data_IF_781501034460
#
_entry.id   IF_781501034460
#
_cell.length_a   1.000
_cell.length_b   1.000
_cell.length_c   1.000
_cell.angle_alpha   90.00
_cell.angle_beta   90.00
_cell.angle_gamma   90.00
#
_symmetry.space_group_name_H-M   'P 1'
#
loop_
_entity.id
_entity.type
_entity.pdbx_description
1 polymer ?
#
# COMPACT_ATOMS: atom_id res chain seq x y z
N UNK A 1 9.82 1.49 -7.86
CA UNK A 1 9.31 -0.10 -7.99
C UNK A 1 9.65 -0.45 -9.54
N UNK A 2 9.42 0.32 -10.87
CA UNK A 2 9.83 0.50 -11.60
C UNK A 2 11.23 -0.35 -12.26
N UNK A 3 11.95 0.98 -11.69
CA UNK A 3 13.48 0.39 -12.07
C UNK A 3 14.13 -0.84 -11.38
N UNK A 4 13.72 -1.27 -10.52
CA UNK A 4 13.83 -2.22 -9.76
C UNK A 4 13.19 -3.36 -10.44
N UNK A 5 12.33 -3.60 -10.81
CA UNK A 5 12.06 -4.23 -11.46
C UNK A 5 12.59 -4.62 -13.02
N UNK A 6 12.76 -3.52 -14.13
CA UNK A 6 13.46 -3.63 -14.55
C UNK A 6 14.95 -4.90 -14.09
N UNK A 7 15.78 -3.86 -13.50
CA UNK A 7 16.72 -4.10 -12.83
C UNK A 7 16.92 -5.69 -12.39
N UNK A 8 15.96 -6.43 -12.60
CA UNK A 8 15.63 -8.07 -11.97
C UNK A 8 15.77 -8.65 -13.38
N UNK A 9 15.38 -8.28 -14.61
CA UNK A 9 14.96 -8.97 -16.02
C UNK A 9 16.43 -9.73 -16.32
N UNK A 10 17.46 -9.39 -16.02
CA UNK A 10 18.61 -9.68 -16.59
C UNK A 10 18.87 -11.36 -15.57
N UNK A 11 17.95 -11.47 -14.54
CA UNK A 11 18.10 -12.58 -13.75
C UNK A 11 16.58 -13.12 -13.55
N UNK A 12 15.82 -13.29 -14.86
CA UNK A 12 14.86 -14.21 -14.94
C UNK A 12 15.42 -15.19 -15.33
N UNK A 13 14.76 -16.24 -14.40
CA UNK A 13 15.50 -17.89 -14.93
C UNK A 13 13.89 -19.21 -15.52
N UNK A 14 12.98 -18.52 -14.79
CA UNK A 14 11.65 -19.35 -15.14
C UNK A 14 11.73 -20.80 -13.75
N UNK A 15 12.95 -20.14 -13.52
CA UNK A 15 12.38 -21.64 -12.38
C UNK A 15 11.08 -21.88 -11.42
N UNK A 16 10.65 -21.13 -10.96
CA UNK A 16 9.44 -21.10 -10.45
C UNK A 16 8.39 -21.64 -11.35
N UNK A 17 8.03 -21.71 -12.56
CA UNK A 17 7.42 -22.69 -13.07
C UNK A 17 7.90 -24.14 -13.54
N UNK A 18 9.14 -23.85 -13.74
CA UNK A 18 9.96 -25.41 -13.57
C UNK A 18 9.34 -26.13 -12.51
N UNK A 19 9.48 -25.89 -11.26
CA UNK A 19 8.86 -26.38 -10.15
C UNK A 19 7.55 -26.34 -9.59
N UNK A 20 6.54 -25.56 -10.40
CA UNK A 20 5.14 -26.14 -10.25
C UNK A 20 4.10 -27.09 -11.01
N UNK A 21 5.29 -28.19 -11.55
CA UNK A 21 4.88 -29.14 -12.12
C UNK A 21 4.19 -30.23 -10.75
N UNK A 22 4.14 -29.96 -9.61
CA UNK A 22 3.19 -30.10 -8.61
C UNK A 22 1.80 -29.75 -8.70
N UNK A 23 0.60 -30.23 -8.96
CA UNK A 23 -0.47 -30.06 -9.12
C UNK A 23 -0.99 -29.90 -7.58
N UNK A 24 -1.07 -28.78 -7.25
CA UNK A 24 -1.30 -27.95 -5.98
C UNK A 24 -2.91 -28.71 -5.16
N UNK A 25 -3.73 -29.71 -4.46
CA UNK A 25 -4.58 -30.03 -4.09
C UNK A 25 -5.65 -28.46 -4.35
N UNK A 26 -6.68 -28.59 -5.22
CA UNK A 26 -8.05 -27.49 -5.22
C UNK A 26 -8.17 -26.89 -3.93
N UNK A 27 -8.39 -27.42 -2.72
CA UNK A 27 -8.57 -26.68 -1.67
C UNK A 27 -7.29 -26.11 -0.81
N UNK A 28 -6.22 -26.40 -0.96
CA UNK A 28 -4.79 -25.46 -0.46
C UNK A 28 -5.04 -24.39 -1.34
N UNK A 29 -5.20 -24.79 -3.00
CA UNK A 29 -5.31 -23.30 -4.21
C UNK A 29 -6.54 -22.62 -3.46
N UNK A 30 -7.64 -22.56 -2.84
CA UNK A 30 -8.53 -21.96 -2.79
C UNK A 30 -8.38 -21.09 -1.36
N UNK A 31 -7.24 -22.06 -0.04
CA UNK A 31 -7.17 -21.52 0.57
C UNK A 31 -6.47 -20.40 0.51
N UNK A 32 -5.21 -20.71 -0.48
CA UNK A 32 -4.06 -19.58 -0.73
C UNK A 32 -4.87 -18.32 -1.23
N UNK A 33 -5.64 -18.60 -2.10
CA UNK A 33 -5.89 -17.26 -2.63
C UNK A 33 -6.98 -16.81 -1.68
N UNK A 34 -8.06 -17.19 -0.66
CA UNK A 34 -8.38 -16.59 0.43
C UNK A 34 -7.93 -15.09 1.60
N UNK A 35 -6.59 -16.44 1.31
CA UNK A 35 -5.55 -15.50 2.15
C UNK A 35 -4.81 -14.44 1.50
N UNK A 36 -5.14 -14.41 0.21
CA UNK A 36 -4.41 -13.41 -0.35
C UNK A 36 -5.35 -12.12 -0.63
N UNK A 37 -6.72 -12.94 -0.32
CA UNK A 37 -7.23 -11.44 -0.52
C UNK A 37 -7.22 -10.04 0.09
N UNK A 38 -7.11 -10.10 1.86
CA UNK A 38 -6.62 -9.24 2.42
C UNK A 38 -5.14 -8.03 2.01
N UNK A 39 -4.56 -8.78 1.43
CA UNK A 39 -3.60 -8.40 0.97
C UNK A 39 -3.31 -8.18 -0.29
N UNK A 40 -3.81 -8.04 -0.93
CA UNK A 40 -4.77 -7.62 -2.34
C UNK A 40 -5.24 -6.31 -2.39
N UNK A 41 -6.41 -6.62 -1.54
CA UNK A 41 -7.24 -5.12 -0.60
C UNK A 41 -6.20 -4.28 -0.27
N UNK A 42 -5.35 -4.33 0.56
CA UNK A 42 -5.22 -3.48 1.26
C UNK A 42 -3.58 -2.80 0.10
N UNK A 43 -3.12 -3.88 -0.54
CA UNK A 43 -2.03 -3.42 -2.14
C UNK A 43 -2.40 -2.25 -2.83
N UNK A 44 -4.38 -2.40 -3.01
CA UNK A 44 -4.80 -1.32 -4.24
C UNK A 44 -5.91 -0.47 -3.06
N UNK A 45 -6.03 -0.52 -1.76
CA UNK A 45 -6.84 0.68 -1.16
C UNK A 45 -5.55 1.87 -1.05
N UNK A 46 -6.56 2.79 -1.64
CA UNK A 46 -6.30 4.19 -1.16
C UNK A 46 -7.15 5.25 -0.94
N UNK A 47 -8.54 4.56 -0.56
CA UNK A 47 -9.40 5.21 -0.14
C UNK A 47 -9.24 6.53 0.83
N UNK A 48 -8.03 6.22 2.03
CA UNK A 48 -7.99 7.32 2.68
C UNK A 48 -7.61 9.00 2.26
N UNK A 49 -6.60 8.56 0.98
CA UNK A 49 -6.46 10.12 0.37
C UNK A 49 -7.84 10.48 -0.75
N UNK A 50 -8.56 9.53 -1.02
CA UNK A 50 -9.78 9.85 -1.49
C UNK A 50 -10.44 11.03 -1.90
N UNK A 51 -11.00 11.45 -0.20
CA UNK A 51 -11.71 12.37 0.06
C UNK A 51 -11.18 13.57 -0.11
N UNK A 52 -9.80 13.89 0.86
CA UNK A 52 -8.79 14.81 0.20
C UNK A 52 -8.50 15.06 -1.19
N UNK A 53 -8.63 14.23 -2.11
CA UNK A 53 -8.75 14.80 -3.77
C UNK A 53 -9.95 14.90 -4.33
N UNK A 54 -10.75 14.61 -3.91
CA UNK A 54 -12.37 15.18 -4.48
C UNK A 54 -12.95 16.21 -4.03
N UNK A 55 -12.24 16.82 -2.88
CA UNK A 55 -12.13 18.25 -2.33
C UNK A 55 -11.17 18.76 -3.13
N UNK A 56 -10.34 18.94 -3.80
CA UNK A 56 -9.21 19.78 -4.22
C UNK A 56 -9.81 19.48 -6.20
N UNK A 57 -10.09 18.37 -6.56
CA UNK A 57 -10.74 18.31 -7.78
C UNK A 57 -12.17 19.51 -7.59
N UNK A 58 -13.11 19.11 -6.97
CA UNK A 58 -14.49 20.02 -7.08
C UNK A 58 -13.70 21.43 -6.97
N UNK A 59 -12.85 21.89 -6.24
CA UNK A 59 -11.96 23.38 -5.70
C UNK A 59 -11.69 23.97 -7.43
N UNK A 60 -10.71 22.80 -8.01
CA UNK A 60 -10.55 23.01 -9.23
C UNK A 60 -11.19 23.16 -10.57
N UNK A 61 -12.19 22.16 -10.37
CA UNK A 61 -12.75 21.69 -11.74
C UNK A 61 -14.17 22.41 -12.01
N UNK A 62 -14.67 22.31 -10.69
CA UNK A 62 -15.97 22.65 -10.62
C UNK A 62 -17.49 21.80 -10.64
N UNK A 63 -17.86 21.82 -11.62
CA UNK A 63 -19.30 20.86 -12.45
C UNK A 63 -18.55 19.59 -12.63
N UNK A 64 -17.46 20.05 -13.46
CA UNK A 64 -16.80 18.58 -14.57
C UNK A 64 -15.62 17.73 -13.51
N UNK A 65 -15.61 18.13 -11.89
CA UNK A 65 -14.63 17.73 -11.35
C UNK A 65 -15.01 16.00 -11.19
N UNK A 66 -16.56 15.45 -10.83
CA UNK A 66 -16.48 14.18 -11.01
C UNK A 66 -15.87 13.34 -12.14
N UNK A 67 -16.38 13.87 -13.74
CA UNK A 67 -16.24 13.44 -14.67
C UNK A 67 -14.18 13.44 -14.78
N UNK A 68 -13.54 14.38 -14.31
CA UNK A 68 -12.14 14.76 -14.42
C UNK A 68 -11.68 13.64 -13.02
N UNK A 69 -12.44 13.32 -12.12
CA UNK A 69 -11.81 12.57 -11.07
C UNK A 69 -11.81 11.25 -11.14
N UNK A 70 -12.59 10.81 -11.93
CA UNK A 70 -13.00 9.23 -12.61
C UNK A 70 -11.95 9.30 -13.66
N UNK A 71 -11.61 9.67 -14.61
CA UNK A 71 -10.89 9.76 -15.45
C UNK A 71 -9.60 9.86 -14.99
N UNK A 72 -9.17 10.74 -13.97
CA UNK A 72 -7.68 9.96 -13.31
C UNK A 72 -7.12 9.02 -12.55
N UNK A 73 -8.50 8.92 -11.77
CA UNK A 73 -8.29 7.27 -10.53
C UNK A 73 -8.18 6.42 -11.53
N UNK A 74 -8.83 6.29 -12.59
CA UNK A 74 -8.84 5.00 -13.29
C UNK A 74 -7.58 5.08 -14.18
N UNK A 75 -7.16 6.05 -14.67
CA UNK A 75 -5.63 6.08 -15.29
C UNK A 75 -4.27 5.42 -14.21
N UNK A 76 -4.84 6.26 -12.73
CA UNK A 76 -3.79 6.05 -12.02
C UNK A 76 -3.45 4.77 -11.34
N UNK A 77 -4.95 4.38 -11.23
CA UNK A 77 -5.38 3.00 -10.93
C UNK A 77 -4.99 1.65 -12.04
N UNK A 78 -5.02 2.06 -13.28
CA UNK A 78 -4.60 0.75 -13.99
C UNK A 78 -2.90 0.92 -14.18
N UNK A 79 -2.28 2.09 -14.05
CA UNK A 79 -1.12 2.34 -13.93
C UNK A 79 -0.42 1.62 -12.83
N UNK A 80 -1.16 1.89 -11.52
CA UNK A 80 -0.51 0.93 -10.13
C UNK A 80 -0.65 -0.27 -10.46
N UNK A 81 -2.60 -0.61 -11.32
CA UNK A 81 -1.93 -2.06 -11.16
C UNK A 81 -1.13 -2.95 -11.82
N UNK A 82 -0.64 -2.28 -13.37
CA UNK A 82 0.12 -2.94 -14.16
C UNK A 82 1.87 -2.76 -13.68
N UNK A 83 1.87 -1.66 -12.42
CA UNK A 83 3.36 -1.54 -12.03
C UNK A 83 3.45 -2.21 -11.24
N UNK A 84 2.85 -2.71 -10.04
CA UNK A 84 2.50 -3.47 -9.05
C UNK A 84 2.80 -5.06 -9.73
N UNK A 85 1.71 -5.34 -10.52
CA UNK A 85 1.78 -7.05 -11.41
C UNK A 85 3.44 -7.11 -11.86
N UNK A 86 3.82 -5.77 -12.42
CA UNK A 86 5.34 -6.05 -13.28
C UNK A 86 5.95 -6.65 -12.11
N UNK A 87 6.14 -5.85 -10.92
CA UNK A 87 7.23 -5.75 -9.76
C UNK A 87 6.85 -7.26 -9.32
N UNK A 88 6.00 -7.94 -8.92
CA UNK A 88 5.37 -9.19 -8.79
C UNK A 88 5.96 -9.89 -9.51
N UNK A 89 5.59 -9.68 -11.01
CA UNK A 89 5.56 -11.17 -12.06
C UNK A 89 7.57 -11.00 -12.23
N UNK A 90 8.39 -9.95 -12.09
CA UNK A 90 9.66 -9.88 -11.91
C UNK A 90 10.57 -10.22 -10.78
N UNK A 91 9.67 -10.53 -9.63
CA UNK A 91 10.56 -11.26 -8.42
C UNK A 91 9.87 -12.77 -8.35
N UNK A 92 9.02 -13.35 -9.15
CA UNK A 92 8.31 -14.67 -9.00
C UNK A 92 9.48 -15.49 -10.63
N UNK A 93 10.07 -14.99 -11.28
CA UNK A 93 10.92 -15.21 -12.51
C UNK A 93 11.95 -15.12 -11.74
N UNK A 94 12.84 -14.22 -11.18
CA UNK A 94 14.09 -14.27 -10.73
C UNK A 94 14.35 -14.99 -9.54
N UNK A 95 12.96 -15.23 -8.18
CA UNK A 95 13.67 -16.13 -7.71
C UNK A 95 12.81 -17.65 -7.65
N UNK A 96 13.58 -18.45 -7.56
CA UNK A 96 12.82 -19.96 -6.79
C UNK A 96 11.96 -19.98 -5.78
N UNK A 97 11.64 -21.01 -5.81
CA UNK A 97 10.57 -21.10 -4.76
C UNK A 97 10.97 -21.48 -3.22
N UNK A 98 12.13 -22.00 -3.50
CA UNK A 98 13.20 -22.20 -1.71
C UNK A 98 13.08 -20.74 -1.59
N UNK A 99 13.88 -20.02 -2.18
CA UNK A 99 14.37 -18.26 -2.10
C UNK A 99 13.40 -18.21 -1.26
N UNK A 100 11.66 -17.68 -1.73
CA UNK A 100 10.76 -17.48 -1.85
C UNK A 100 10.47 -17.53 -0.06
N UNK A 101 10.27 -19.13 0.18
CA UNK A 101 10.30 -19.89 1.32
C UNK A 101 11.13 -19.22 2.37
N UNK A 102 12.05 -19.33 2.28
CA UNK A 102 13.46 -18.43 3.06
C UNK A 102 13.29 -17.23 3.30
N UNK A 103 12.64 -16.50 2.71
CA UNK A 103 12.41 -14.83 2.51
C UNK A 103 11.23 -15.16 4.09
N UNK A 104 10.43 -15.85 3.75
CA UNK A 104 8.89 -16.13 4.43
C UNK A 104 9.44 -16.30 5.82
N UNK A 105 10.30 -17.63 5.90
CA UNK A 105 10.85 -17.99 7.11
C UNK A 105 11.72 -17.25 8.35
N UNK A 106 12.43 -16.50 7.39
CA UNK A 106 13.13 -15.27 8.10
C UNK A 106 12.32 -13.92 8.44
N UNK A 107 10.83 -13.74 7.76
CA UNK A 107 9.93 -12.97 8.19
C UNK A 107 10.32 -11.62 7.59
N UNK A 108 11.31 -11.44 5.95
CA UNK A 108 11.95 -10.43 5.49
C UNK A 108 11.21 -10.24 4.61
N UNK A 109 10.59 -8.50 3.89
CA UNK A 109 10.22 -8.24 3.13
C UNK A 109 10.93 -8.69 1.57
N UNK A 110 10.33 -8.78 0.77
CA UNK A 110 10.92 -9.35 -0.75
C UNK A 110 12.38 -8.33 -1.06
N UNK A 111 11.69 -6.86 -0.60
CA UNK A 111 12.68 -5.64 -0.92
C UNK A 111 13.75 -6.47 -0.12
N UNK A 112 13.50 -6.49 0.92
CA UNK A 112 14.79 -6.94 2.09
C UNK A 112 15.44 -7.88 1.77
N UNK A 113 14.74 -8.91 1.30
CA UNK A 113 15.45 -10.16 0.70
C UNK A 113 16.68 -9.94 -0.53
N UNK A 114 15.61 -8.91 -1.80
CA UNK A 114 16.74 -8.77 -2.64
C UNK A 114 17.64 -8.05 -2.10
N UNK A 115 17.32 -7.22 -1.88
CA UNK A 115 19.00 -6.28 -1.52
C UNK A 115 20.06 -7.10 -0.45
N UNK A 116 19.64 -8.04 0.30
CA UNK A 116 20.67 -8.88 0.79
C UNK A 116 21.23 -9.96 -0.72
N UNK A 117 20.15 -10.51 -1.28
CA UNK A 117 20.60 -11.74 -1.96
C UNK A 117 21.37 -11.10 -3.51
N UNK A 118 20.79 -9.82 -3.91
CA UNK A 118 21.58 -9.21 -4.91
C UNK A 118 22.23 -8.35 -4.59
N UNK A 119 24.02 -8.64 -4.51
CA UNK A 119 24.54 -7.26 -4.29
C UNK A 119 24.80 -6.73 -5.10
N UNK A 120 23.95 -6.37 -6.22
CA UNK A 120 24.47 -5.17 -7.03
C UNK A 120 24.14 -3.78 -6.50
N UNK A 121 25.05 -2.97 -6.24
CA UNK A 121 24.78 -1.16 -5.77
C UNK A 121 22.77 -0.91 -5.75
N UNK A 122 22.76 -1.48 -7.35
CA UNK A 122 21.18 -0.18 -7.49
C UNK A 122 20.24 -0.81 -6.82
N UNK A 123 20.35 -2.41 -6.35
CA UNK A 123 19.47 -3.25 -5.57
C UNK A 123 19.40 -2.86 -4.22
N UNK A 124 20.78 -3.06 -3.26
CA UNK A 124 20.97 -2.76 -2.39
C UNK A 124 20.55 -1.14 -1.64
N UNK A 125 20.72 -0.41 -2.54
CA UNK A 125 20.83 1.13 -1.97
C UNK A 125 18.75 1.61 -2.16
N UNK A 126 18.68 1.18 -3.43
CA UNK A 126 17.10 1.36 -3.94
C UNK A 126 16.16 0.57 -3.02
N UNK A 127 16.24 -0.82 -2.69
CA UNK A 127 15.65 -1.06 -2.17
C UNK A 127 15.13 -0.64 -0.63
N UNK A 128 16.11 -0.29 0.05
CA UNK A 128 15.41 0.62 1.34
C UNK A 128 15.24 1.97 1.33
N UNK A 129 15.52 2.57 0.33
CA UNK A 129 14.83 3.82 -0.28
C UNK A 129 13.29 3.75 -0.29
N UNK A 130 13.48 3.24 -1.46
CA UNK A 130 11.47 2.47 -1.69
C UNK A 130 11.05 2.61 -0.89
N UNK A 131 11.48 1.39 0.31
CA UNK A 131 11.00 0.59 1.42
C UNK A 131 10.40 1.73 2.64
N UNK A 132 11.71 2.69 2.53
CA UNK A 132 11.34 4.17 3.63
C UNK A 132 10.60 4.97 2.94
N UNK A 133 10.52 5.41 1.24
CA UNK A 133 9.46 6.33 1.05
C UNK A 133 7.63 5.54 0.78
N UNK A 134 7.79 4.13 0.51
CA UNK A 134 6.85 3.45 0.50
C UNK A 134 6.03 3.44 1.91
N UNK A 135 6.48 3.44 3.18
CA UNK A 135 6.06 3.60 4.80
C UNK A 135 5.78 4.80 4.86
N UNK A 136 6.53 5.74 4.25
CA UNK A 136 6.16 7.16 5.07
C UNK A 136 4.97 7.33 3.99
N UNK A 137 4.64 7.11 2.93
CA UNK A 137 3.46 7.65 2.02
C UNK A 137 2.34 7.09 2.70
N UNK A 138 2.36 5.70 2.96
CA UNK A 138 1.19 4.97 3.42
C UNK A 138 1.00 5.67 4.65
N UNK A 139 2.07 5.78 5.56
CA UNK A 139 1.65 6.61 7.24
C UNK A 139 0.98 7.76 6.93
N UNK A 140 1.27 8.41 5.71
CA UNK A 140 0.59 10.06 5.66
C UNK A 140 -0.62 9.89 5.12
N UNK A 141 -1.01 8.85 4.15
CA UNK A 141 -2.21 8.30 3.69
C UNK A 141 -3.09 8.26 4.59
N UNK A 142 -2.75 7.50 5.52
CA UNK A 142 -4.35 6.79 6.52
C UNK A 142 -3.89 7.97 7.77
N UNK A 143 -3.04 8.89 7.89
CA UNK A 143 -2.84 9.52 8.97
C UNK A 143 -3.89 10.69 8.40
N UNK A 144 -3.84 11.28 7.24
CA UNK A 144 -5.10 12.40 6.98
C UNK A 144 -6.20 11.42 6.52
N UNK A 145 -6.67 10.66 6.21
CA UNK A 145 -7.54 9.88 6.44
C UNK A 145 -8.28 9.61 7.87
N UNK A 146 -7.53 9.06 8.24
CA UNK A 146 -7.90 9.06 9.58
C UNK A 146 -8.37 10.33 10.98
N UNK A 147 -7.54 10.96 10.43
CA UNK A 147 -7.71 12.24 11.21
C UNK A 147 -8.96 13.34 10.39
N UNK A 148 -9.24 13.32 9.31
CA UNK A 148 -10.34 13.88 8.58
C UNK A 148 -11.58 12.93 8.86
N UNK A 149 -11.71 11.88 8.98
CA UNK A 149 -13.03 10.51 9.73
C UNK A 149 -12.80 10.85 11.49
N UNK A 150 -12.06 11.26 12.15
CA UNK A 150 -12.43 11.36 13.24
C UNK A 150 -12.92 12.88 13.52
N UNK A 151 -12.06 14.23 12.87
CA UNK A 151 -12.68 15.26 12.88
C UNK A 151 -14.22 15.04 12.34
N UNK A 152 -14.52 14.33 11.60
CA UNK A 152 -16.38 14.61 11.07
C UNK A 152 -17.05 13.83 11.86
N UNK A 153 -16.41 12.46 12.53
CA UNK A 153 -16.91 12.39 13.66
C UNK A 153 -17.49 13.26 15.41
N UNK A 154 -15.94 13.96 15.19
CA UNK A 154 -16.36 14.63 16.43
C UNK A 154 -17.52 15.79 15.59
N UNK A 155 -17.08 16.47 14.41
CA UNK A 155 -18.18 17.86 13.91
C UNK A 155 -19.72 17.17 14.20
N UNK A 156 -19.99 16.25 13.47
CA UNK A 156 -21.06 15.31 13.23
C UNK A 156 -21.90 15.07 14.68
N UNK A 157 -21.11 14.44 15.82
CA UNK A 157 -21.90 14.38 17.00
C UNK A 157 -22.22 15.59 17.50
N UNK A 158 -21.20 16.75 17.87
CA UNK A 158 -21.40 18.01 18.59
C UNK A 158 -22.34 18.94 17.52
N UNK A 159 -22.72 18.89 16.44
CA UNK A 159 -23.87 19.67 15.54
C UNK A 159 -25.44 19.32 15.91
N UNK A 160 -25.09 16.99 16.21
CA UNK A 160 -26.47 16.84 17.06
C UNK A 160 -26.84 17.37 18.29
N UNK A 161 -26.16 17.78 19.04
CA UNK A 161 -25.99 18.73 20.40
C UNK A 161 -26.31 20.51 20.12
N UNK A 162 -25.86 20.79 19.11
CA UNK A 162 -26.16 22.53 19.10
C UNK A 162 -24.96 22.62 19.69
N UNK A 163 -23.74 22.29 19.90
CA UNK A 163 -22.39 22.53 20.17
C UNK A 163 -21.44 22.91 18.91
N UNK A 164 -20.51 23.57 19.18
CA UNK A 164 -19.26 23.93 17.93
C UNK A 164 -18.26 23.94 19.04
N UNK A 165 -16.85 23.44 18.16
CA UNK A 165 -15.72 23.43 18.81
C UNK A 165 -14.65 24.62 17.84
N UNK A 166 -13.77 25.38 18.35
CA UNK A 166 -13.36 26.06 17.62
C UNK A 166 -12.33 25.20 16.83
N UNK A 167 -11.82 25.22 15.18
CA UNK A 167 -10.82 24.37 14.89
C UNK A 167 -9.85 24.00 15.36
N UNK A 168 -9.31 24.85 16.10
CA UNK A 168 -8.01 24.73 17.18
C UNK A 168 -7.68 23.38 18.56
N UNK A 169 -9.11 23.74 18.79
CA UNK A 169 -9.27 22.59 19.61
C UNK A 169 -9.65 21.24 19.05
N UNK A 170 -10.47 21.13 17.47
CA UNK A 170 -10.48 20.20 16.83
C UNK A 170 -9.47 19.38 16.63
N UNK A 171 -8.51 20.59 16.19
CA UNK A 171 -6.94 19.97 15.61
C UNK A 171 -6.27 19.25 16.76
N UNK A 172 -6.42 19.87 18.07
CA UNK A 172 -5.34 19.62 19.07
C UNK A 172 -5.99 18.04 19.59
N UNK A 173 -7.54 17.68 19.75
CA UNK A 173 -8.30 16.79 20.14
C UNK A 173 -7.59 15.94 18.98
N UNK A 174 -7.60 15.61 18.02
CA UNK A 174 -7.52 14.85 16.79
C UNK A 174 -5.92 14.55 17.10
N UNK A 175 -4.64 15.91 17.01
CA UNK A 175 -3.70 14.99 17.33
C UNK A 175 -3.22 14.59 18.31
N UNK A 176 -3.81 14.53 19.69
CA UNK A 176 -3.71 13.71 20.99
C UNK A 176 -4.32 12.27 20.72
N UNK A 177 -6.08 12.30 20.16
CA UNK A 177 -6.12 10.75 19.81
C UNK A 177 -5.06 10.00 18.65
N UNK A 178 -4.72 10.51 17.53
CA UNK A 178 -3.36 9.76 17.04
C UNK A 178 -2.71 9.65 17.17
N UNK A 179 -2.06 10.19 18.56
CA UNK A 179 -0.44 10.01 19.16
C UNK A 179 -1.15 8.70 19.92
N UNK A 180 -2.31 8.69 20.93
CA UNK A 180 -2.39 7.67 21.63
C UNK A 180 -2.89 6.55 21.02
N UNK A 181 -3.81 6.74 19.76
CA UNK A 181 -3.89 5.33 19.10
C UNK A 181 -2.65 4.25 18.41
N UNK A 182 -2.03 5.14 18.35
CA UNK A 182 -0.59 4.45 17.53
C UNK A 182 0.40 4.26 18.40
N UNK A 183 0.28 4.78 19.80
CA UNK A 183 0.79 4.55 20.61
C UNK A 183 0.57 3.10 21.15
N UNK A 184 -0.69 3.31 21.84
CA UNK A 184 -1.55 1.88 21.89
C UNK A 184 -1.26 0.51 21.42
N UNK A 185 -1.33 0.66 19.77
CA UNK A 185 -1.27 -0.54 18.99
C UNK A 185 0.13 -0.96 18.73
N UNK A 186 1.51 0.31 18.92
CA UNK A 186 2.44 0.06 19.35
C UNK A 186 3.33 -0.68 20.51
N UNK A 187 2.35 -0.78 21.43
CA UNK A 187 2.73 -1.42 22.82
C UNK A 187 2.00 -2.71 22.97
N UNK A 188 0.46 -3.24 22.32
CA UNK A 188 0.56 -4.00 22.67
C UNK A 188 0.21 -4.88 21.25
#
# INVERSE_FOLDING_TARGET
>A
LLLLAVSLIPNWNGAFFASASESMPLPVFFKTLWLAIPVMVFSFNHSPIISAFAVDQKRRYGVNAEQRSSQILGRAHLLMVAMVMFFVFSCVLTLSPAQLAEAKAQNLSILSYLANHFQTPVIAYAAPLIALVAITKSFLGHYIGASEGFQGLIVKTLRGRNRTLSARWLERCTAVFMILSCWAVATF
#
